data_IF_337499755473
#
_entry.id   IF_337499755473
#
_cell.length_a   1.000
_cell.length_b   1.000
_cell.length_c   1.000
_cell.angle_alpha   90.00
_cell.angle_beta   90.00
_cell.angle_gamma   90.00
#
_symmetry.space_group_name_H-M   'P 1'
#
loop_
_entity.id
_entity.type
_entity.pdbx_description
1 polymer ?
#
# COMPACT_ATOMS: atom_id res chain seq x y z
N UNK A 1 -8.30 27.15 1.11
CA UNK A 1 -8.01 26.00 0.38
C UNK A 1 -8.57 24.46 0.67
N UNK A 2 -9.40 23.75 0.64
CA UNK A 2 -9.99 22.40 1.45
C UNK A 2 -9.15 21.78 1.15
N UNK A 3 -8.56 21.26 1.49
CA UNK A 3 -7.41 20.18 1.22
C UNK A 3 -8.06 18.57 1.59
N UNK A 4 -8.94 18.26 0.71
CA UNK A 4 -9.68 17.05 1.10
C UNK A 4 -8.78 16.26 0.09
N UNK A 5 -8.53 14.97 0.64
CA UNK A 5 -8.20 13.85 0.32
C UNK A 5 -9.03 13.16 -0.58
N UNK A 6 -9.03 13.00 -1.71
CA UNK A 6 -9.82 12.55 -2.81
C UNK A 6 -9.74 11.44 -2.58
N UNK A 7 -10.45 10.04 -3.20
CA UNK A 7 -10.21 8.67 -3.22
C UNK A 7 -9.94 8.75 -5.23
N UNK A 8 -8.83 8.78 -5.45
CA UNK A 8 -7.86 8.11 -7.01
C UNK A 8 -8.50 7.77 -7.69
N UNK A 9 -9.64 6.75 -6.90
CA UNK A 9 -10.74 5.64 -7.92
C UNK A 9 -11.71 6.34 -8.50
N UNK A 10 -12.77 7.16 -7.62
CA UNK A 10 -13.90 7.36 -7.75
C UNK A 10 -14.10 9.15 -7.44
N UNK A 11 -13.00 9.50 -6.88
CA UNK A 11 -13.11 10.83 -6.37
C UNK A 11 -14.11 11.29 -5.29
N UNK A 12 -14.06 10.31 -4.01
CA UNK A 12 -15.20 10.11 -2.95
C UNK A 12 -14.21 11.39 -2.23
N UNK A 13 -15.00 12.11 -1.72
CA UNK A 13 -13.99 13.36 -0.30
C UNK A 13 -13.96 12.87 0.71
N UNK A 14 -14.94 11.45 1.45
CA UNK A 14 -14.43 11.07 2.96
C UNK A 14 -13.60 10.25 1.91
N UNK A 15 -12.75 9.82 3.08
CA UNK A 15 -11.68 8.62 2.58
C UNK A 15 -11.28 8.12 4.10
N UNK A 16 -11.28 6.77 4.72
CA UNK A 16 -10.30 7.06 5.64
C UNK A 16 -8.92 6.07 5.92
N UNK A 17 -8.30 6.64 6.54
CA UNK A 17 -6.99 5.90 6.92
C UNK A 17 -7.06 4.12 7.70
N UNK A 18 -6.84 3.86 6.66
CA UNK A 18 -6.94 2.55 7.34
C UNK A 18 -5.79 1.65 7.99
N UNK A 19 -4.38 2.01 7.44
CA UNK A 19 -3.12 1.83 7.96
C UNK A 19 -1.96 1.83 6.74
N UNK A 20 -0.60 1.47 7.85
CA UNK A 20 0.59 1.43 7.05
C UNK A 20 1.49 0.75 6.52
N UNK A 21 2.02 0.62 5.76
CA UNK A 21 2.73 -0.27 4.84
C UNK A 21 4.48 0.46 5.14
N UNK A 22 5.38 0.26 5.69
CA UNK A 22 6.78 -0.07 5.99
C UNK A 22 7.57 -0.86 4.75
N UNK A 23 8.76 -0.43 4.01
CA UNK A 23 9.79 -0.65 3.90
C UNK A 23 10.48 -1.04 3.81
N UNK A 24 11.50 -2.36 4.15
CA UNK A 24 12.79 -2.30 4.17
C UNK A 24 13.35 -2.51 2.71
N UNK A 25 14.17 -1.77 2.32
CA UNK A 25 14.95 -2.22 0.83
C UNK A 25 16.33 -2.61 1.54
N UNK A 26 17.36 -2.86 0.01
CA UNK A 26 18.46 -2.96 0.13
C UNK A 26 18.90 -2.86 -1.23
N UNK A 27 20.38 -2.82 -1.32
CA UNK A 27 21.14 -2.52 -2.34
C UNK A 27 20.93 -2.94 -3.71
N UNK A 28 20.40 -3.96 -4.04
CA UNK A 28 19.54 -4.45 -5.18
C UNK A 28 18.71 -4.25 -5.60
N UNK A 29 18.04 -3.37 -5.57
CA UNK A 29 17.18 -2.78 -5.64
C UNK A 29 15.88 -3.85 -5.07
N UNK A 30 15.53 -4.15 -3.95
CA UNK A 30 15.05 -5.40 -3.54
C UNK A 30 14.18 -5.00 -2.15
N UNK A 31 12.98 -5.05 -2.05
CA UNK A 31 12.55 -5.10 -0.74
C UNK A 31 12.63 -6.60 -0.55
N UNK A 32 12.71 -6.63 1.06
CA UNK A 32 12.60 -7.84 2.00
C UNK A 32 12.20 -7.85 2.92
N UNK A 33 11.36 -6.91 3.48
CA UNK A 33 10.44 -6.96 4.62
C UNK A 33 9.51 -5.84 4.10
N UNK A 34 8.29 -5.75 4.56
CA UNK A 34 6.69 -5.33 4.28
C UNK A 34 6.58 -5.24 5.88
N UNK A 35 6.55 -4.02 6.40
CA UNK A 35 5.86 -3.91 8.03
C UNK A 35 4.65 -3.01 7.87
N UNK A 36 3.12 -3.71 7.90
CA UNK A 36 1.81 -3.54 8.12
C UNK A 36 2.03 -3.04 9.41
N UNK A 37 1.05 -1.94 9.37
CA UNK A 37 0.72 -0.88 10.72
C UNK A 37 2.10 -1.34 11.95
N UNK A 38 2.93 -1.24 11.79
CA UNK A 38 4.27 -1.22 12.65
C UNK A 38 3.95 -2.51 13.54
N UNK A 39 3.13 -3.76 13.03
CA UNK A 39 3.01 -4.54 13.44
C UNK A 39 2.89 -6.26 13.33
N UNK A 40 2.73 -5.88 11.89
CA UNK A 40 2.57 -7.10 10.92
C UNK A 40 4.08 -7.61 10.10
N UNK A 41 5.11 -8.03 10.03
CA UNK A 41 5.89 -8.35 9.23
C UNK A 41 5.48 -9.39 8.20
N UNK A 42 6.05 -8.92 7.09
CA UNK A 42 5.60 -9.73 5.60
C UNK A 42 7.26 -9.76 5.49
N UNK A 43 7.67 -10.71 5.76
CA UNK A 43 9.51 -11.18 5.10
C UNK A 43 9.18 -11.91 3.38
N UNK A 44 9.39 -10.94 2.62
CA UNK A 44 9.09 -11.48 1.21
C UNK A 44 10.35 -10.56 0.52
N UNK A 45 10.95 -11.45 -0.49
CA UNK A 45 11.79 -10.66 -1.62
C UNK A 45 11.14 -10.37 -2.78
N UNK A 46 10.84 -9.14 -3.33
CA UNK A 46 10.07 -8.64 -4.31
C UNK A 46 11.22 -7.35 -4.89
N UNK A 47 11.06 -6.77 -6.35
CA UNK A 47 11.60 -5.89 -7.28
C UNK A 47 10.89 -4.25 -6.67
N UNK A 48 11.98 -4.07 -6.10
CA UNK A 48 11.92 -2.66 -5.63
C UNK A 48 12.57 -1.31 -6.00
N UNK A 49 12.29 -0.90 -6.83
CA UNK A 49 12.66 0.51 -7.74
C UNK A 49 13.11 1.63 -6.03
N UNK A 50 13.42 1.93 -5.32
CA UNK A 50 13.37 2.75 -4.29
C UNK A 50 14.86 2.36 -2.97
N UNK A 51 15.23 3.47 -3.18
CA UNK A 51 16.49 2.76 -2.33
C UNK A 51 16.79 3.78 -1.29
N UNK A 52 16.25 3.81 -0.07
CA UNK A 52 16.19 4.81 1.08
C UNK A 52 15.79 4.41 2.12
N UNK A 53 16.14 4.81 3.32
CA UNK A 53 15.11 4.82 5.00
C UNK A 53 14.01 5.65 4.80
N UNK A 54 13.00 5.09 5.23
CA UNK A 54 11.80 5.80 5.13
C UNK A 54 10.48 5.72 4.34
N UNK A 55 10.76 4.16 3.22
CA UNK A 55 9.72 4.04 2.63
C UNK A 55 8.25 4.04 3.08
N UNK A 56 7.23 4.86 3.17
CA UNK A 56 6.00 4.59 4.07
C UNK A 56 5.27 4.76 2.96
N UNK A 57 4.06 3.94 2.81
CA UNK A 57 2.69 3.95 2.16
C UNK A 57 1.66 3.86 3.60
N UNK A 58 0.44 5.10 2.95
CA UNK A 58 -0.54 5.11 3.66
C UNK A 58 -1.39 4.41 2.79
N UNK A 59 -2.12 3.33 3.25
CA UNK A 59 -3.67 2.78 3.02
C UNK A 59 -4.98 3.62 3.47
N UNK A 60 -5.25 3.39 2.28
CA UNK A 60 -6.88 4.61 2.74
C UNK A 60 -7.84 3.38 1.77
N UNK A 61 -8.82 3.59 2.22
CA UNK A 61 -10.42 2.96 1.51
C UNK A 61 -11.52 4.14 1.84
N UNK A 62 -12.63 4.69 0.52
CA UNK A 62 -13.69 5.73 0.84
C UNK A 62 -14.72 4.83 1.11
N UNK A 63 -15.81 5.38 1.13
CA UNK A 63 -17.17 4.89 1.58
C UNK A 63 -17.63 4.07 0.34
N UNK A 64 -17.13 4.42 -0.64
CA UNK A 64 -17.39 3.60 -2.34
C UNK A 64 -16.69 2.00 -2.19
N UNK A 65 -15.94 2.18 -0.96
CA UNK A 65 -15.03 0.83 -0.48
C UNK A 65 -13.94 0.58 -1.19
N UNK A 66 -13.66 1.76 -2.18
CA UNK A 66 -12.18 1.25 -2.93
C UNK A 66 -10.84 1.87 -2.07
N UNK A 67 -9.90 1.07 -2.06
CA UNK A 67 -8.75 1.15 -1.80
C UNK A 67 -7.68 1.78 -2.47
N UNK A 68 -6.82 2.70 -2.16
CA UNK A 68 -6.03 3.45 -2.96
C UNK A 68 -4.68 3.93 -1.95
N UNK A 69 -3.67 4.20 -2.32
CA UNK A 69 -2.52 4.06 -1.60
C UNK A 69 -1.82 5.50 -1.72
N UNK A 70 -1.36 5.91 -0.81
CA UNK A 70 -0.46 7.04 -0.66
C UNK A 70 1.07 7.10 -0.58
N UNK A 71 2.22 6.99 -1.69
CA UNK A 71 2.91 6.47 -1.43
C UNK A 71 4.46 7.53 -1.24
N UNK A 72 5.23 7.19 -0.33
CA UNK A 72 6.65 8.19 0.25
C UNK A 72 7.90 7.45 -0.13
N UNK A 73 8.35 7.44 -1.19
CA UNK A 73 9.63 6.73 -1.64
C UNK A 73 10.55 7.38 -1.42
N UNK A 74 11.86 6.76 -0.31
CA UNK A 74 13.30 7.75 -0.59
C UNK A 74 14.12 7.04 -1.81
N UNK A 75 14.55 7.93 -2.76
CA UNK A 75 16.32 7.61 -3.39
C UNK A 75 16.91 8.96 -3.49
N UNK A 76 18.25 8.65 -3.27
CA UNK A 76 18.94 9.85 -3.40
C UNK A 76 18.65 10.69 -2.83
N UNK A 77 18.42 10.83 -1.44
CA UNK A 77 17.92 12.27 -0.69
C UNK A 77 16.40 12.83 -1.00
N UNK A 78 16.31 12.63 -1.99
CA UNK A 78 14.54 12.95 -2.68
C UNK A 78 13.98 12.30 -2.36
N UNK A 79 12.78 12.69 -2.03
CA UNK A 79 11.56 11.61 -1.78
C UNK A 79 10.30 11.58 -2.86
N UNK A 80 10.03 10.71 -3.75
CA UNK A 80 8.95 10.46 -4.52
C UNK A 80 7.97 10.37 -3.88
N UNK A 81 6.75 10.70 -4.50
CA UNK A 81 5.50 10.42 -3.96
C UNK A 81 4.62 10.20 -5.09
N UNK A 82 3.71 9.38 -5.24
CA UNK A 82 2.79 8.59 -5.83
C UNK A 82 3.12 7.68 -6.78
N UNK A 83 4.57 7.22 -6.62
CA UNK A 83 5.29 6.75 -8.10
C UNK A 83 6.03 5.19 -7.73
N UNK A 84 5.05 4.82 -7.29
CA UNK A 84 5.53 3.17 -6.84
C UNK A 84 4.38 2.29 -7.38
N UNK A 85 5.12 1.67 -8.61
CA UNK A 85 4.33 0.58 -9.15
C UNK A 85 3.54 -0.22 -8.18
N UNK A 86 4.49 -0.71 -7.62
CA UNK A 86 4.21 -2.31 -6.71
C UNK A 86 2.69 -1.55 -5.83
N UNK A 87 2.83 -0.42 -5.42
CA UNK A 87 1.93 -0.02 -4.26
C UNK A 87 0.62 0.35 -5.11
N UNK A 88 0.35 0.65 -6.14
CA UNK A 88 -0.78 1.10 -7.61
C UNK A 88 -1.11 -0.69 -7.83
N UNK A 89 -0.28 -1.23 -8.47
CA UNK A 89 -0.60 -2.82 -8.28
C UNK A 89 -1.05 -3.34 -6.90
N UNK A 90 -0.84 -3.55 -5.39
CA UNK A 90 -1.66 -3.36 -4.19
C UNK A 90 -2.73 -2.80 -4.17
N UNK A 91 -2.65 -1.69 -4.43
CA UNK A 91 -4.37 -1.03 -4.45
C UNK A 91 -5.14 -1.30 -5.30
N UNK A 92 -4.80 -1.68 -6.55
CA UNK A 92 -5.51 -2.52 -7.98
C UNK A 92 -6.08 -4.06 -7.35
N UNK A 93 -5.13 -4.82 -7.11
CA UNK A 93 -5.69 -5.71 -6.51
C UNK A 93 -6.16 -5.92 -5.27
N UNK A 94 -6.07 -5.00 -4.95
CA UNK A 94 -7.50 -5.26 -3.38
C UNK A 94 -8.68 -4.47 -3.68
N UNK A 95 -8.30 -3.57 -4.74
CA UNK A 95 -10.12 -3.29 -5.20
C UNK A 95 -11.25 -4.51 -6.26
N UNK A 96 -10.30 -5.20 -6.88
CA UNK A 96 -10.26 -6.17 -7.32
C UNK A 96 -11.17 -7.49 -6.49
N UNK A 97 -10.38 -7.97 -5.21
CA UNK A 97 -10.72 -8.83 -4.41
C UNK A 97 -11.72 -8.42 -3.57
N UNK A 98 -12.11 -7.56 -3.52
CA UNK A 98 -13.20 -6.62 -2.37
C UNK A 98 -14.12 -5.82 -2.85
N UNK A 99 -14.36 -6.12 -4.27
CA UNK A 99 -15.43 -5.58 -5.13
C UNK A 99 -17.07 -5.90 -4.98
N UNK A 100 -16.93 -7.06 -5.12
CA UNK A 100 -17.84 -7.80 -4.44
C UNK A 100 -18.28 -7.72 -3.24
N UNK A 101 -17.69 -7.28 -1.97
CA UNK A 101 -17.80 -7.16 -0.82
C UNK A 101 -19.08 -5.94 -0.34
N UNK A 102 -20.34 -6.54 -0.05
CA UNK A 102 -21.09 -5.79 0.58
C UNK A 102 -21.00 -5.24 1.99
N UNK A 103 -20.46 -5.78 2.56
CA UNK A 103 -19.93 -5.05 4.49
C UNK A 103 -18.83 -4.80 4.19
N UNK A 104 -18.49 -3.27 4.08
CA UNK A 104 -16.96 -2.65 3.94
C UNK A 104 -16.44 -2.30 4.84
N UNK A 105 -15.85 -3.17 5.65
CA UNK A 105 -15.02 -2.75 7.49
C UNK A 105 -14.25 -1.62 6.65
N UNK A 106 -14.18 -0.14 7.30
CA UNK A 106 -13.75 1.02 6.96
C UNK A 106 -12.69 1.20 7.77
N UNK A 107 -11.95 -0.12 8.69
CA UNK A 107 -10.75 -0.49 9.47
C UNK A 107 -10.20 -2.18 8.98
N UNK A 108 -8.59 -1.43 9.55
CA UNK A 108 -8.05 -3.08 9.45
C UNK A 108 -8.16 -3.94 9.87
N UNK A 109 -8.44 -5.41 9.30
CA UNK A 109 -8.41 -6.57 9.60
C UNK A 109 -7.15 -7.53 8.91
N UNK A 110 -7.84 -8.74 9.78
CA UNK A 110 -6.85 -10.29 9.34
C UNK A 110 -7.26 -10.42 7.69
N UNK A 111 -8.38 -10.33 7.29
CA UNK A 111 -8.77 -10.50 5.84
C UNK A 111 -7.75 -9.61 4.94
N UNK A 112 -7.58 -8.39 4.94
CA UNK A 112 -6.80 -7.37 4.74
C UNK A 112 -5.42 -7.32 4.74
N UNK A 113 -4.70 -7.89 5.78
CA UNK A 113 -3.97 -8.34 5.53
C UNK A 113 -3.21 -9.86 5.10
N UNK A 114 -3.89 -10.69 5.57
CA UNK A 114 -3.86 -11.67 4.53
C UNK A 114 -3.73 -11.72 3.36
N UNK A 115 -4.59 -10.58 2.46
CA UNK A 115 -4.75 -10.51 1.03
C UNK A 115 -3.66 -9.35 0.21
N UNK A 116 -2.85 -8.93 1.34
CA UNK A 116 -1.48 -7.62 1.36
C UNK A 116 -0.21 -9.24 1.39
N UNK A 117 -0.62 -9.75 1.60
CA UNK A 117 0.32 -10.56 2.08
C UNK A 117 0.50 -11.41 0.74
N UNK A 118 -0.53 -12.16 0.03
CA UNK A 118 -1.12 -13.05 -0.58
C UNK A 118 -0.38 -12.38 -2.00
N UNK A 119 -0.98 -10.94 -2.12
CA UNK A 119 -0.50 -10.29 -3.62
C UNK A 119 1.63 -10.54 -3.44
N UNK A 120 1.69 -9.85 -2.10
CA UNK A 120 3.09 -9.71 -1.99
C UNK A 120 4.12 -10.86 -2.51
N UNK A 121 3.53 -12.24 -2.13
CA UNK A 121 3.99 -13.72 -2.44
C UNK A 121 3.86 -13.76 -3.45
N UNK A 122 2.72 -13.80 -4.24
CA UNK A 122 2.73 -12.88 -6.04
C UNK A 122 3.60 -12.21 -6.90
N UNK A 123 4.20 -10.77 -6.19
CA UNK A 123 5.24 -10.66 -6.56
C UNK A 123 6.62 -11.04 -6.51
N UNK A 124 6.99 -12.23 -5.55
CA UNK A 124 7.98 -12.68 -5.28
C UNK A 124 9.39 -12.76 -6.33
N UNK A 125 10.71 -12.93 -6.30
CA UNK A 125 11.61 -12.83 -6.85
C UNK A 125 12.46 -13.53 -6.20
N UNK A 126 13.29 -14.24 -6.92
CA UNK A 126 14.22 -15.81 -6.76
C UNK A 126 15.45 -14.96 -5.96
#
# INVERSE_FOLDING_TARGET
MNNVLLCSVCKYDYTHFIGTIQVTDNDEYQAYEFMVNQKYPITVKTKYEYRSQGNLHLLFRCEDGHFFIKSFDGHKGNVFIDDNQLMDELASYLNEVYKEEEKRSLSFDYGLLGNIEEFLFSKKID
#
